data_IF_161350026345
#
_entry.id   IF_161350026345
#
_cell.length_a   1.000
_cell.length_b   1.000
_cell.length_c   1.000
_cell.angle_alpha   90.00
_cell.angle_beta   90.00
_cell.angle_gamma   90.00
#
_symmetry.space_group_name_H-M   'P 1'
#
loop_
_entity.id
_entity.type
_entity.pdbx_description
1 polymer ?
#
# COMPACT_ATOMS: atom_id res chain seq x y z
N UNK A 1 7.66 15.15 -7.41
CA UNK A 1 7.90 15.98 -8.48
C UNK A 1 9.19 15.30 -9.58
N UNK A 2 9.94 15.60 -9.06
CA UNK A 2 11.18 15.41 -9.79
C UNK A 2 12.15 14.17 -9.88
N UNK A 3 11.38 13.25 -8.49
CA UNK A 3 11.59 11.96 -8.45
C UNK A 3 11.11 11.26 -9.57
N UNK A 4 9.62 11.19 -9.92
CA UNK A 4 8.61 10.76 -10.50
C UNK A 4 9.40 10.85 -12.17
N UNK A 5 9.71 12.01 -12.28
CA UNK A 5 10.40 12.80 -14.00
C UNK A 5 11.63 11.85 -14.23
N UNK A 6 12.55 11.81 -12.97
CA UNK A 6 13.98 11.06 -13.31
C UNK A 6 13.25 9.50 -13.65
N UNK A 7 12.46 9.07 -12.86
CA UNK A 7 12.08 7.64 -13.40
C UNK A 7 11.54 7.27 -14.15
N UNK A 8 10.69 7.81 -14.89
CA UNK A 8 9.67 8.27 -16.33
C UNK A 8 11.12 8.41 -16.94
N UNK A 9 12.24 9.17 -17.08
CA UNK A 9 13.30 9.16 -18.01
C UNK A 9 13.96 8.07 -18.06
N UNK A 10 14.55 7.37 -16.91
CA UNK A 10 15.05 6.68 -16.80
C UNK A 10 14.35 5.36 -17.80
N UNK A 11 12.90 5.37 -17.24
CA UNK A 11 12.53 3.73 -18.32
C UNK A 11 12.36 4.14 -19.64
N UNK A 12 12.32 5.31 -20.06
CA UNK A 12 12.01 5.80 -21.34
C UNK A 12 13.49 5.62 -22.29
N UNK A 13 14.54 6.03 -21.63
CA UNK A 13 16.04 6.18 -21.49
C UNK A 13 16.39 4.48 -21.93
N UNK A 14 16.06 3.75 -21.00
CA UNK A 14 16.33 1.90 -21.35
C UNK A 14 15.44 1.20 -22.29
N UNK A 15 14.07 1.66 -22.29
CA UNK A 15 13.16 1.04 -23.71
C UNK A 15 13.80 1.75 -25.14
N UNK A 16 14.62 2.86 -25.23
CA UNK A 16 15.27 3.57 -26.35
C UNK A 16 16.79 2.81 -26.84
N UNK A 17 17.76 2.42 -26.00
CA UNK A 17 18.97 1.42 -26.07
C UNK A 17 18.74 0.48 -26.28
N UNK A 18 17.54 -0.11 -25.68
CA UNK A 18 17.16 -1.74 -26.05
C UNK A 18 16.46 -1.48 -27.67
N UNK A 19 15.79 -0.34 -28.00
CA UNK A 19 15.60 -0.10 -29.58
C UNK A 19 16.91 -0.04 -30.48
N UNK A 20 17.70 0.86 -30.04
CA UNK A 20 19.25 0.78 -31.00
C UNK A 20 20.09 -0.52 -30.98
N UNK A 21 20.05 -1.28 -30.04
CA UNK A 21 20.72 -2.09 -29.85
C UNK A 21 19.91 -3.53 -31.19
N UNK A 22 18.85 -3.16 -31.13
CA UNK A 22 18.02 -3.86 -32.44
C UNK A 22 18.33 -3.58 -33.40
N UNK A 23 18.51 -2.31 -33.73
CA UNK A 23 18.51 -2.03 -34.94
C UNK A 23 20.03 -2.49 -35.26
N UNK A 24 21.03 -2.19 -34.44
CA UNK A 24 22.35 -2.65 -34.95
C UNK A 24 22.48 -4.26 -35.00
N UNK A 25 21.68 -4.88 -34.69
CA UNK A 25 22.36 -6.64 -34.75
C UNK A 25 21.29 -6.91 -35.88
N UNK A 26 20.09 -6.22 -36.37
CA UNK A 26 19.49 -6.62 -37.76
C UNK A 26 20.52 -5.64 -38.55
N UNK A 27 21.22 -4.73 -38.98
CA UNK A 27 22.20 -4.64 -39.93
C UNK A 27 23.16 -5.30 -39.88
N UNK A 28 23.98 -6.05 -38.68
CA UNK A 28 25.12 -6.69 -38.57
C UNK A 28 24.34 -8.41 -39.60
N UNK A 29 23.53 -8.97 -39.19
CA UNK A 29 22.70 -9.86 -39.32
C UNK A 29 22.15 -9.79 -41.27
N UNK A 30 21.54 -8.60 -41.69
CA UNK A 30 21.93 -7.94 -42.82
C UNK A 30 23.15 -8.17 -44.04
N UNK A 31 24.32 -7.56 -43.31
CA UNK A 31 25.49 -7.77 -44.19
C UNK A 31 26.03 -8.90 -44.08
N UNK A 32 26.13 -9.98 -43.32
CA UNK A 32 25.86 -11.34 -42.98
C UNK A 32 25.24 -12.49 -43.76
N UNK A 33 24.34 -12.01 -44.54
CA UNK A 33 23.71 -12.61 -45.16
C UNK A 33 23.84 -12.29 -46.73
N UNK A 34 24.61 -11.41 -47.04
CA UNK A 34 25.20 -10.53 -48.50
C UNK A 34 25.99 -11.68 -49.19
N UNK A 35 26.09 -12.64 -48.90
CA UNK A 35 27.14 -13.78 -49.48
C UNK A 35 26.29 -15.60 -49.43
N UNK A 36 25.77 -15.57 -50.08
CA UNK A 36 25.18 -16.42 -50.90
C UNK A 36 23.93 -16.76 -51.63
N UNK A 37 23.56 -17.68 -52.64
CA UNK A 37 22.89 -18.23 -53.61
C UNK A 37 21.55 -17.32 -54.40
N UNK A 38 21.76 -16.88 -55.38
CA UNK A 38 21.35 -17.54 -56.97
C UNK A 38 20.15 -18.39 -56.58
N UNK A 39 19.01 -17.87 -57.44
CA UNK A 39 17.78 -18.53 -57.34
C UNK A 39 16.90 -19.13 -56.85
N UNK A 40 15.76 -18.94 -56.53
CA UNK A 40 14.62 -20.44 -56.47
C UNK A 40 12.98 -19.57 -56.53
N UNK A 41 12.43 -19.29 -57.64
CA UNK A 41 11.28 -19.13 -57.58
C UNK A 41 9.90 -19.57 -56.60
N UNK A 42 8.65 -19.15 -56.06
CA UNK A 42 7.36 -19.18 -56.16
C UNK A 42 6.89 -20.58 -55.56
N UNK A 43 5.92 -20.49 -54.36
CA UNK A 43 4.73 -20.38 -54.59
C UNK A 43 3.72 -20.29 -52.89
N UNK A 44 2.73 -19.79 -52.81
CA UNK A 44 1.53 -19.16 -51.70
C UNK A 44 1.03 -20.99 -52.27
N UNK A 45 0.28 -20.91 -50.96
CA UNK A 45 -0.68 -22.06 -50.45
C UNK A 45 -1.23 -21.24 -49.46
N UNK A 46 -2.95 -20.75 -49.52
CA UNK A 46 -3.79 -20.89 -48.60
C UNK A 46 -4.09 -22.34 -48.29
N UNK A 47 -4.58 -22.49 -46.58
CA UNK A 47 -5.70 -23.92 -46.40
C UNK A 47 -6.90 -23.29 -45.21
N UNK A 48 -7.62 -23.86 -45.35
CA UNK A 48 -8.81 -23.63 -44.57
C UNK A 48 -9.38 -24.55 -43.93
N UNK A 49 -9.99 -24.17 -42.91
CA UNK A 49 -11.67 -25.34 -42.30
C UNK A 49 -10.63 -26.36 -40.97
N UNK A 50 -11.04 -26.85 -40.03
CA UNK A 50 -12.40 -26.86 -39.49
C UNK A 50 -12.01 -27.05 -38.08
N UNK A 51 -13.39 -27.04 -37.22
CA UNK A 51 -13.26 -27.38 -35.21
C UNK A 51 -13.65 -28.92 -35.04
N UNK A 52 -13.38 -29.23 -34.13
CA UNK A 52 -14.13 -30.39 -33.01
C UNK A 52 -13.62 -30.10 -31.54
N UNK A 53 -14.24 -30.20 -31.13
CA UNK A 53 -14.97 -30.12 -29.01
C UNK A 53 -13.76 -30.76 -28.22
N UNK A 54 -12.96 -30.12 -27.35
CA UNK A 54 -13.31 -30.99 -26.31
C UNK A 54 -12.71 -29.94 -25.14
N UNK A 55 -13.33 -30.04 -24.26
CA UNK A 55 -13.06 -29.92 -22.41
C UNK A 55 -12.78 -28.72 -22.03
N UNK A 56 -13.23 -28.04 -21.11
CA UNK A 56 -12.89 -26.72 -20.06
C UNK A 56 -12.00 -27.75 -19.31
N UNK A 57 -10.25 -27.11 -19.26
CA UNK A 57 -9.70 -27.57 -18.32
C UNK A 57 -9.11 -25.76 -18.26
N UNK A 58 -9.43 -25.41 -16.97
CA UNK A 58 -8.64 -24.11 -15.80
C UNK A 58 -7.19 -24.35 -16.26
N UNK A 59 -6.82 -23.72 -17.30
CA UNK A 59 -5.46 -23.63 -17.42
C UNK A 59 -5.61 -21.77 -17.73
N UNK A 60 -5.34 -20.70 -17.02
CA UNK A 60 -4.94 -19.38 -17.08
C UNK A 60 -3.58 -19.58 -16.58
N UNK A 61 -2.46 -20.26 -17.07
CA UNK A 61 -0.97 -19.96 -16.78
C UNK A 61 -0.44 -19.46 -18.38
N UNK A 62 -1.29 -18.61 -19.14
CA UNK A 62 -1.00 -18.73 -20.55
C UNK A 62 -1.06 -17.80 -20.67
N UNK A 63 0.13 -16.67 -21.04
CA UNK A 63 -0.13 -15.08 -21.43
C UNK A 63 -0.38 -13.93 -20.28
N UNK A 64 0.62 -12.72 -20.11
CA UNK A 64 0.95 -12.49 -20.89
C UNK A 64 0.70 -12.19 -22.47
N UNK A 65 -0.61 -12.15 -22.86
CA UNK A 65 -0.90 -11.78 -23.96
C UNK A 65 -1.13 -9.54 -23.55
N UNK A 66 -1.27 -9.20 -24.53
CA UNK A 66 -0.91 -8.93 -25.48
C UNK A 66 -0.20 -7.40 -26.11
N UNK A 67 -0.02 -7.23 -27.16
CA UNK A 67 -0.80 -7.51 -28.53
C UNK A 67 0.76 -8.25 -29.47
N UNK A 68 0.14 -9.11 -30.00
CA UNK A 68 0.42 -9.66 -30.99
C UNK A 68 1.76 -9.83 -32.01
N UNK A 69 2.89 -10.50 -31.69
CA UNK A 69 3.69 -10.57 -33.19
C UNK A 69 4.82 -10.38 -32.81
N UNK A 70 5.78 -11.90 -32.56
CA UNK A 70 7.07 -12.20 -32.67
C UNK A 70 8.11 -11.79 -31.81
N UNK A 71 8.29 -11.95 -30.49
CA UNK A 71 9.16 -11.18 -29.23
C UNK A 71 9.32 -12.20 -28.55
N UNK A 72 9.51 -13.63 -28.51
CA UNK A 72 9.07 -14.43 -27.90
C UNK A 72 10.75 -14.63 -27.17
N UNK A 73 11.91 -14.84 -28.07
CA UNK A 73 13.53 -15.15 -28.09
C UNK A 73 13.82 -13.60 -27.28
N UNK A 74 13.78 -12.63 -27.01
CA UNK A 74 14.22 -11.14 -26.97
C UNK A 74 13.59 -10.64 -25.60
N UNK A 75 12.72 -11.55 -24.64
CA UNK A 75 12.35 -11.11 -23.70
C UNK A 75 13.17 -11.51 -22.21
N UNK A 76 13.92 -12.78 -22.40
CA UNK A 76 14.67 -12.83 -21.63
C UNK A 76 15.91 -11.92 -21.09
N UNK A 77 16.59 -11.89 -22.07
CA UNK A 77 17.93 -10.91 -22.30
C UNK A 77 17.58 -9.57 -21.67
N UNK A 78 16.52 -9.21 -22.33
CA UNK A 78 16.37 -7.53 -21.87
C UNK A 78 15.62 -7.48 -20.03
N UNK A 79 14.99 -8.27 -19.87
CA UNK A 79 14.28 -8.53 -18.49
C UNK A 79 15.54 -7.93 -17.53
N UNK A 80 17.03 -9.14 -18.06
CA UNK A 80 17.61 -9.22 -16.86
C UNK A 80 19.06 -8.16 -17.02
N UNK A 81 18.55 -7.05 -17.73
CA UNK A 81 19.20 -5.74 -17.63
C UNK A 81 18.80 -4.68 -17.07
N UNK A 82 17.79 -4.84 -16.84
CA UNK A 82 16.55 -3.84 -16.04
C UNK A 82 16.69 -3.90 -14.37
N UNK A 83 17.67 -2.74 -13.62
CA UNK A 83 17.51 -3.18 -12.71
C UNK A 83 16.36 -3.72 -11.66
N UNK A 84 16.26 -4.80 -10.67
CA UNK A 84 15.32 -5.49 -9.60
C UNK A 84 14.27 -4.32 -9.34
N UNK A 85 14.94 -3.26 -8.81
CA UNK A 85 14.39 -1.82 -8.00
C UNK A 85 13.03 -1.01 -9.50
N UNK A 86 14.24 -1.22 -10.63
CA UNK A 86 12.73 -0.33 -11.61
C UNK A 86 12.23 -1.37 -12.01
N UNK A 87 12.21 -3.19 -12.03
CA UNK A 87 11.21 -3.55 -11.63
C UNK A 87 10.32 -4.09 -11.27
N UNK A 88 10.69 -3.91 -9.51
CA UNK A 88 9.64 -3.65 -8.50
C UNK A 88 9.03 -2.29 -8.66
N UNK A 89 9.21 -1.72 -8.94
CA UNK A 89 8.35 -0.16 -9.40
C UNK A 89 7.42 -0.59 -10.87
N UNK A 90 7.53 -0.85 -11.44
CA UNK A 90 7.06 -1.70 -12.39
C UNK A 90 5.89 -2.65 -12.25
N UNK A 91 6.63 -3.50 -11.34
CA UNK A 91 5.48 -4.57 -10.66
C UNK A 91 4.20 -3.72 -9.98
N UNK A 92 4.30 -2.86 -8.94
CA UNK A 92 3.82 -2.06 -7.89
C UNK A 92 2.60 -1.06 -8.99
N UNK A 93 3.34 -0.42 -9.78
CA UNK A 93 2.41 0.86 -9.95
C UNK A 93 1.81 0.85 -11.25
N UNK A 94 2.74 0.11 -12.08
CA UNK A 94 1.92 -0.06 -13.54
C UNK A 94 0.97 -1.27 -14.06
N UNK A 95 1.82 -2.62 -13.22
CA UNK A 95 1.00 -4.15 -13.39
C UNK A 95 0.39 -4.32 -11.97
N UNK A 96 0.52 -4.24 -11.18
CA UNK A 96 -0.69 -4.10 -9.82
C UNK A 96 -0.36 -5.88 -9.60
N UNK A 97 0.86 -6.44 -9.60
CA UNK A 97 1.10 -7.82 -9.58
C UNK A 97 0.77 -7.70 -8.10
N UNK A 98 -0.12 -8.78 -7.75
CA UNK A 98 -0.36 -9.57 -6.65
C UNK A 98 1.09 -10.11 -5.71
N UNK A 99 0.93 -9.89 -4.22
CA UNK A 99 1.89 -9.77 -3.80
C UNK A 99 2.43 -11.54 -3.42
N UNK A 100 2.14 -12.27 -3.72
CA UNK A 100 2.09 -13.72 -4.06
C UNK A 100 3.54 -14.02 -4.84
N UNK A 101 2.36 -13.24 -6.17
CA UNK A 101 3.77 -13.28 -7.19
C UNK A 101 4.91 -12.74 -7.39
N UNK A 102 5.17 -11.95 -6.14
CA UNK A 102 6.48 -10.96 -6.12
C UNK A 102 7.21 -11.90 -4.92
N UNK A 103 6.58 -12.61 -4.50
CA UNK A 103 7.12 -13.69 -3.53
C UNK A 103 7.48 -14.66 -3.70
N UNK A 104 6.64 -15.37 -5.00
CA UNK A 104 7.44 -16.70 -5.53
C UNK A 104 8.82 -16.06 -6.33
N UNK A 105 8.48 -15.02 -7.00
CA UNK A 105 9.84 -14.20 -7.97
C UNK A 105 11.14 -14.55 -7.04
N UNK A 106 11.11 -13.72 -5.32
CA UNK A 106 12.04 -13.02 -4.68
C UNK A 106 12.05 -13.91 -3.84
N UNK A 107 11.50 -14.59 -2.75
CA UNK A 107 11.83 -15.15 -1.76
C UNK A 107 11.16 -14.51 -0.73
N UNK A 108 10.05 -14.48 0.23
CA UNK A 108 9.30 -14.74 1.11
C UNK A 108 10.47 -13.31 2.16
N UNK A 109 11.61 -13.40 2.62
CA UNK A 109 13.03 -12.78 3.36
C UNK A 109 13.56 -12.31 2.45
N UNK A 110 13.72 -12.08 1.03
CA UNK A 110 14.05 -10.83 0.32
C UNK A 110 14.07 -9.78 0.77
N UNK A 111 14.84 -8.54 1.25
CA UNK A 111 14.48 -6.97 1.43
C UNK A 111 13.73 -6.46 0.40
N UNK A 112 14.18 -6.36 -1.09
CA UNK A 112 13.21 -6.16 -1.71
C UNK A 112 11.71 -6.44 -1.97
N UNK A 113 11.33 -7.48 -1.68
CA UNK A 113 10.41 -7.81 -1.39
C UNK A 113 9.55 -7.54 -0.04
N UNK A 114 10.16 -7.75 1.15
CA UNK A 114 9.32 -7.02 2.61
C UNK A 114 9.34 -5.58 2.29
N UNK A 115 10.07 -4.62 1.34
CA UNK A 115 10.12 -3.46 0.87
C UNK A 115 8.49 -3.39 0.26
N UNK A 116 8.66 -4.23 -1.02
CA UNK A 116 7.16 -4.29 -1.62
C UNK A 116 6.23 -4.46 -0.85
N UNK A 117 5.90 -5.39 -0.03
CA UNK A 117 5.22 -5.79 0.40
C UNK A 117 4.41 -4.81 1.25
N UNK A 118 5.41 -4.09 2.38
CA UNK A 118 5.39 -2.88 2.71
C UNK A 118 4.47 -1.84 2.01
N UNK A 119 5.47 -1.21 0.89
CA UNK A 119 5.04 0.04 0.08
C UNK A 119 3.48 -0.27 -0.59
N UNK A 120 3.16 -1.63 -0.76
CA UNK A 120 2.11 -2.20 -1.30
C UNK A 120 0.91 -2.18 -0.18
N UNK A 121 0.74 -2.78 1.12
CA UNK A 121 0.31 -2.31 2.06
C UNK A 121 -0.08 -0.90 2.50
N UNK A 122 1.11 -0.03 2.49
CA UNK A 122 1.37 1.43 2.81
C UNK A 122 -0.10 1.94 1.71
N UNK A 123 0.33 1.69 0.23
CA UNK A 123 -0.67 2.49 -0.88
C UNK A 123 -1.80 1.64 -0.63
N UNK A 124 -2.40 0.86 -0.15
CA UNK A 124 -3.96 0.05 -0.55
C UNK A 124 -4.54 0.50 1.52
N UNK A 125 -3.49 0.92 2.38
CA UNK A 125 -4.16 1.85 2.99
C UNK A 125 -3.94 3.38 3.12
N UNK A 126 -3.55 3.76 2.01
CA UNK A 126 -3.86 5.56 1.51
C UNK A 126 -4.62 5.58 0.70
N UNK A 127 -5.18 4.75 0.08
CA UNK A 127 -6.02 4.22 -0.99
C UNK A 127 -7.69 4.10 0.00
N UNK A 128 -7.30 3.56 0.99
CA UNK A 128 -8.95 3.18 1.71
C UNK A 128 -8.92 4.49 2.85
N UNK A 129 -7.80 4.92 3.18
CA UNK A 129 -8.06 6.66 3.74
C UNK A 129 -8.51 7.58 3.56
N UNK A 130 -8.05 7.74 2.01
CA UNK A 130 -8.54 8.86 1.42
C UNK A 130 -9.58 8.59 0.85
N UNK A 131 -10.16 7.32 0.11
CA UNK A 131 -11.33 7.07 0.03
C UNK A 131 -12.70 7.44 0.97
N UNK A 132 -12.17 7.83 2.13
CA UNK A 132 -12.87 8.51 3.78
C UNK A 132 -13.50 6.82 4.01
N UNK A 133 -13.23 5.47 4.04
CA UNK A 133 -13.36 4.48 4.70
C UNK A 133 -13.01 4.65 6.41
N UNK A 134 -13.68 4.81 7.33
CA UNK A 134 -13.25 5.13 8.93
C UNK A 134 -12.46 4.47 9.29
N UNK A 135 -12.05 4.74 10.34
CA UNK A 135 -11.19 4.17 11.06
C UNK A 135 -12.15 2.52 11.41
N UNK A 136 -12.76 2.72 12.53
CA UNK A 136 -14.09 1.60 12.91
C UNK A 136 -14.26 0.46 11.98
N UNK A 137 -15.02 1.10 10.49
CA UNK A 137 -14.78 0.02 9.34
C UNK A 137 -13.50 -0.77 9.08
N UNK A 138 -12.26 -0.20 9.09
CA UNK A 138 -11.02 -1.00 9.22
C UNK A 138 -10.91 -1.84 10.66
N UNK A 139 -11.55 -1.22 11.41
CA UNK A 139 -11.01 -1.93 12.63
C UNK A 139 -12.33 -3.35 12.51
N UNK A 140 -13.64 -3.48 12.16
CA UNK A 140 -14.47 -4.00 12.37
C UNK A 140 -13.85 -5.26 10.97
N UNK A 141 -12.92 -4.83 9.87
CA UNK A 141 -12.65 -5.73 8.86
C UNK A 141 -11.54 -6.58 9.28
N UNK A 142 -10.34 -6.18 10.03
CA UNK A 142 -9.54 -6.63 11.15
C UNK A 142 -10.16 -7.76 12.26
N UNK A 143 -11.02 -7.69 12.48
CA UNK A 143 -12.08 -8.97 13.41
C UNK A 143 -11.53 -8.23 14.55
N UNK A 144 -11.28 -7.30 15.10
CA UNK A 144 -11.05 -6.72 16.39
C UNK A 144 -12.49 -6.25 17.05
N UNK A 145 -13.34 -5.96 16.31
CA UNK A 145 -14.80 -6.09 17.25
C UNK A 145 -14.99 -7.29 17.91
N UNK A 146 -15.35 -6.82 19.01
CA UNK A 146 -16.08 -7.53 20.21
C UNK A 146 -14.80 -8.46 20.71
N UNK A 147 -13.49 -8.27 20.30
CA UNK A 147 -12.14 -9.40 20.76
C UNK A 147 -11.81 -9.10 22.52
N UNK A 148 -12.52 -7.46 22.68
CA UNK A 148 -12.26 -7.09 23.98
C UNK A 148 -13.66 -6.40 24.83
N UNK A 149 -14.10 -6.45 25.67
CA UNK A 149 -15.35 -5.53 26.08
C UNK A 149 -14.91 -4.97 26.89
N UNK A 150 -14.95 -3.51 26.89
CA UNK A 150 -14.34 -2.56 27.56
C UNK A 150 -15.94 -1.59 27.27
N UNK A 151 -15.72 -0.78 28.62
CA UNK A 151 -16.30 0.78 28.87
C UNK A 151 -15.58 1.48 29.39
N UNK A 152 -17.07 2.73 28.84
CA UNK A 152 -16.58 4.15 29.51
C UNK A 152 -15.69 4.57 30.99
N UNK A 153 -16.08 3.56 31.98
CA UNK A 153 -16.57 3.69 32.93
C UNK A 153 -15.26 3.19 33.95
N UNK A 154 -14.73 1.80 33.37
CA UNK A 154 -13.61 1.45 33.82
C UNK A 154 -12.58 2.37 34.23
N UNK A 155 -12.01 1.45 34.94
CA UNK A 155 -10.11 2.42 35.31
C UNK A 155 -9.01 2.09 34.50
N UNK A 156 -8.64 3.12 34.47
CA UNK A 156 -7.10 3.14 33.67
C UNK A 156 -6.18 1.89 33.70
N UNK A 157 -6.61 1.17 34.75
CA UNK A 157 -6.17 -0.33 34.36
C UNK A 157 -6.62 -1.39 33.65
N UNK A 158 -7.71 -1.08 34.36
CA UNK A 158 -8.44 -1.96 33.47
C UNK A 158 -8.59 -1.84 32.07
N UNK A 159 -8.50 -1.04 31.76
CA UNK A 159 -8.50 -0.25 29.90
C UNK A 159 -7.12 -1.05 29.58
N UNK A 160 -5.98 -0.32 30.08
CA UNK A 160 -4.77 -1.02 29.71
C UNK A 160 -4.54 -2.66 29.77
N UNK A 161 -5.00 -3.32 30.72
CA UNK A 161 -4.86 -4.62 30.71
C UNK A 161 -6.14 -5.27 29.28
N UNK A 162 -6.89 -4.29 29.20
CA UNK A 162 -7.84 -5.01 28.35
C UNK A 162 -6.95 -4.86 26.85
N UNK A 163 -6.25 -3.48 26.44
CA UNK A 163 -5.54 -3.26 25.16
C UNK A 163 -4.73 -4.36 25.01
N UNK A 164 -3.83 -4.50 26.32
CA UNK A 164 -2.59 -5.87 25.97
C UNK A 164 -3.22 -6.91 25.64
N UNK A 165 -4.19 -7.18 25.54
CA UNK A 165 -4.50 -8.32 25.12
C UNK A 165 -4.82 -8.36 23.43
N UNK A 166 -4.64 -6.91 22.78
CA UNK A 166 -5.37 -7.25 21.42
C UNK A 166 -3.58 -6.49 21.12
N UNK A 167 -2.55 -6.11 22.04
CA UNK A 167 -0.99 -5.81 21.57
C UNK A 167 -0.22 -6.61 20.91
N UNK A 168 0.45 -6.64 19.98
CA UNK A 168 1.49 -8.04 19.23
C UNK A 168 0.31 -8.94 18.49
N UNK A 169 -0.68 -8.41 18.10
CA UNK A 169 -1.70 -9.36 17.30
C UNK A 169 -1.60 -8.96 16.09
N UNK A 170 -1.11 -9.73 14.97
CA UNK A 170 -0.91 -8.91 13.54
C UNK A 170 -1.58 -8.14 12.79
N UNK A 171 -3.43 -7.94 13.63
CA UNK A 171 -4.24 -7.42 12.87
C UNK A 171 -4.30 -6.18 14.01
N UNK A 172 -3.92 -5.52 14.93
CA UNK A 172 -4.13 -5.09 16.10
C UNK A 172 -2.76 -3.82 15.41
N UNK A 173 -1.49 -4.41 15.13
CA UNK A 173 -0.68 -3.55 14.42
C UNK A 173 -0.85 -3.12 13.24
N UNK A 174 -2.08 -4.24 12.21
CA UNK A 174 -2.34 -3.68 11.26
C UNK A 174 -3.14 -2.32 11.20
N UNK A 175 -3.99 -2.51 11.78
CA UNK A 175 -4.76 -1.14 12.12
C UNK A 175 -4.30 0.14 13.24
N UNK A 176 -3.22 -0.24 13.58
CA UNK A 176 -2.43 0.61 14.01
C UNK A 176 -1.67 1.71 13.14
N UNK A 177 -1.30 0.78 11.65
CA UNK A 177 -0.74 1.58 11.28
C UNK A 177 -1.77 2.28 10.18
N UNK A 178 -2.76 1.48 9.98
CA UNK A 178 -3.75 2.23 9.37
C UNK A 178 -4.62 3.83 9.92
N UNK A 179 -5.09 3.45 11.17
CA UNK A 179 -5.08 4.49 12.29
C UNK A 179 -4.64 5.68 12.02
N UNK A 180 -3.14 5.57 12.07
CA UNK A 180 -1.97 6.83 11.88
C UNK A 180 -2.33 7.01 10.79
N UNK A 181 -1.49 6.20 9.97
CA UNK A 181 -2.04 7.17 8.16
C UNK A 181 -3.35 7.87 7.95
N UNK A 182 -4.58 7.16 8.52
CA UNK A 182 -5.82 7.97 8.29
C UNK A 182 -5.47 9.69 9.02
N UNK A 183 -5.63 9.46 10.08
CA UNK A 183 -4.97 10.60 11.13
C UNK A 183 -4.42 11.76 10.43
N UNK A 184 -2.99 11.60 10.15
CA UNK A 184 -1.88 12.10 9.29
C UNK A 184 -2.70 12.74 7.72
N UNK A 185 -3.14 11.63 7.32
CA UNK A 185 -4.14 12.41 5.68
C UNK A 185 -5.24 13.70 5.98
N UNK A 186 -6.08 13.27 7.46
CA UNK A 186 -7.12 14.09 7.94
C UNK A 186 -6.37 15.72 8.33
N UNK A 187 -4.92 15.57 8.51
CA UNK A 187 -4.29 16.71 9.21
C UNK A 187 -3.88 17.11 8.37
N UNK A 188 -2.80 16.66 7.05
CA UNK A 188 -2.42 17.39 5.98
C UNK A 188 -3.64 18.25 5.41
N UNK A 189 -4.88 17.22 5.25
CA UNK A 189 -6.13 18.14 4.59
C UNK A 189 -6.38 19.53 5.26
N UNK A 190 -6.45 19.40 6.77
CA UNK A 190 -6.54 21.03 7.35
C UNK A 190 -5.77 22.10 6.47
N UNK A 191 -4.55 21.87 6.24
CA UNK A 191 -3.46 23.14 5.81
C UNK A 191 -4.32 23.41 4.12
N UNK A 192 -4.85 22.57 3.56
CA UNK A 192 -5.34 23.40 2.03
C UNK A 192 -6.44 24.09 2.26
N UNK A 193 -7.19 24.29 3.60
CA UNK A 193 -8.18 25.42 3.18
C UNK A 193 -9.40 24.94 2.16
N UNK A 194 -9.49 23.99 1.83
CA UNK A 194 -10.72 23.32 0.59
C UNK A 194 -11.46 22.52 1.80
N UNK A 195 -11.37 22.06 2.59
CA UNK A 195 -12.03 20.73 3.41
C UNK A 195 -11.40 20.46 4.59
N UNK A 196 -12.17 20.89 5.68
CA UNK A 196 -12.12 20.57 7.03
C UNK A 196 -12.93 19.47 6.86
N UNK A 197 -12.55 18.19 7.56
CA UNK A 197 -13.67 17.35 7.92
C UNK A 197 -14.04 17.78 9.64
N UNK A 198 -15.36 17.70 9.81
CA UNK A 198 -16.27 18.36 11.09
C UNK A 198 -16.17 16.76 12.05
N UNK A 199 -15.54 15.62 10.86
CA UNK A 199 -16.06 14.48 11.73
C UNK A 199 -15.02 13.61 11.92
N UNK A 200 -14.41 12.68 12.82
CA UNK A 200 -12.76 11.96 12.95
C UNK A 200 -13.00 10.85 13.26
N UNK A 201 -14.07 10.41 14.35
CA UNK A 201 -13.94 9.22 14.65
C UNK A 201 -15.51 8.98 14.58
N UNK A 202 -15.63 7.60 14.27
CA UNK A 202 -17.26 6.87 13.53
C UNK A 202 -18.36 6.97 14.85
N UNK A 203 -19.19 7.54 14.78
CA UNK A 203 -20.12 7.78 15.83
C UNK A 203 -21.10 6.54 16.29
N UNK A 204 -20.57 5.04 15.25
CA UNK A 204 -21.00 3.88 15.81
C UNK A 204 -19.12 3.34 15.88
N UNK A 205 -18.57 4.03 16.15
CA UNK A 205 -16.64 3.18 17.08
C UNK A 205 -17.73 2.58 18.57
N UNK A 206 -17.04 1.50 18.43
CA UNK A 206 -16.72 0.66 19.77
C UNK A 206 -16.01 1.51 20.71
N UNK A 207 -16.25 1.08 21.86
CA UNK A 207 -15.40 2.02 23.18
C UNK A 207 -13.89 1.56 23.14
N UNK A 208 -14.05 0.47 22.27
CA UNK A 208 -12.61 -0.51 22.09
C UNK A 208 -12.14 0.21 21.10
N UNK A 209 -12.26 0.51 20.38
CA UNK A 209 -11.79 1.12 18.72
C UNK A 209 -11.07 2.55 19.28
N UNK A 210 -12.42 3.24 20.26
CA UNK A 210 -11.96 4.49 20.34
C UNK A 210 -11.01 5.14 21.47
N UNK A 211 -10.67 4.14 22.73
CA UNK A 211 -9.24 3.91 23.47
C UNK A 211 -8.18 3.40 22.73
N UNK A 212 -8.04 2.60 22.02
CA UNK A 212 -6.83 2.16 21.08
C UNK A 212 -6.68 2.92 20.21
N UNK A 213 -7.53 4.27 19.71
CA UNK A 213 -7.25 5.56 18.73
C UNK A 213 -6.05 6.56 20.07
N UNK A 214 -6.87 6.68 20.99
CA UNK A 214 -6.18 6.96 22.23
C UNK A 214 -4.61 6.68 22.61
N UNK A 215 -4.74 5.43 22.71
CA UNK A 215 -3.43 4.92 23.09
C UNK A 215 -2.49 5.07 21.72
N UNK A 216 -2.49 4.80 20.24
CA UNK A 216 -2.20 5.04 19.21
C UNK A 216 -1.29 7.00 19.23
N UNK A 217 -2.67 7.93 19.79
CA UNK A 217 -1.80 9.05 19.83
C UNK A 217 -1.34 9.04 21.08
N UNK A 218 -1.12 8.68 21.79
CA UNK A 218 -0.08 8.76 22.68
C UNK A 218 1.38 8.38 21.88
N UNK A 219 1.05 7.33 21.69
CA UNK A 219 2.56 6.68 21.45
C UNK A 219 3.32 6.92 20.09
N UNK A 220 1.95 7.80 19.30
CA UNK A 220 2.88 8.23 18.53
C UNK A 220 2.97 10.29 18.68
N UNK A 221 2.93 10.82 20.04
CA UNK A 221 3.00 11.54 20.27
C UNK A 221 2.27 12.43 19.78
N UNK A 222 1.17 12.74 19.51
CA UNK A 222 0.12 13.53 19.07
C UNK A 222 0.25 14.64 20.17
N UNK A 223 0.10 16.03 18.90
CA UNK A 223 -0.38 17.06 19.73
C UNK A 223 -1.76 17.39 21.20
N UNK A 224 -1.83 17.90 22.03
CA UNK A 224 -3.13 18.26 22.77
C UNK A 224 -3.69 18.41 21.73
N UNK A 225 -3.86 19.60 21.18
CA UNK A 225 -4.83 20.61 20.01
C UNK A 225 -5.41 19.58 19.12
N UNK A 226 -4.72 18.24 18.47
CA UNK A 226 -4.64 17.90 17.51
C UNK A 226 -5.67 16.54 17.94
N UNK A 227 -6.09 15.97 19.66
CA UNK A 227 -6.65 14.75 19.98
C UNK A 227 -7.69 15.59 20.39
N UNK A 228 -7.27 16.97 21.24
CA UNK A 228 -8.76 17.90 21.16
C UNK A 228 -9.36 17.79 20.03
N UNK A 229 -8.97 17.66 18.99
CA UNK A 229 -9.76 18.53 17.93
C UNK A 229 -10.54 16.87 17.36
N UNK A 230 -10.01 16.23 17.43
CA UNK A 230 -10.29 14.37 16.95
C UNK A 230 -11.77 13.80 17.60
N UNK A 231 -11.45 14.53 19.07
CA UNK A 231 -12.41 14.28 20.04
C UNK A 231 -13.62 15.57 20.17
N UNK A 232 -13.42 16.35 19.55
CA UNK A 232 -14.52 17.74 19.34
C UNK A 232 -14.89 18.15 20.82
N UNK A 233 -13.16 18.43 20.94
CA UNK A 233 -13.23 19.04 22.31
C UNK A 233 -12.17 20.59 22.46
N UNK A 234 -12.02 20.94 21.42
CA UNK A 234 -11.07 22.23 20.84
C UNK A 234 -11.68 23.27 21.38
N UNK A 235 -13.15 23.32 21.87
CA UNK A 235 -13.70 24.55 22.29
C UNK A 235 -14.67 24.08 23.75
N UNK A 236 -14.33 23.12 24.31
CA UNK A 236 -14.38 22.17 25.46
C UNK A 236 -14.00 23.12 26.69
N UNK A 237 -14.76 23.31 27.87
CA UNK A 237 -14.30 23.89 29.19
C UNK A 237 -13.11 22.43 29.60
N UNK A 238 -12.57 23.16 30.81
CA UNK A 238 -11.65 22.32 31.46
C UNK A 238 -12.28 21.38 32.03
N UNK A 239 -13.80 21.44 32.92
CA UNK A 239 -14.14 20.17 33.30
C UNK A 239 -15.30 19.09 32.71
N UNK A 240 -15.33 20.00 31.00
CA UNK A 240 -15.91 19.13 29.72
C UNK A 240 -14.31 18.25 28.92
N UNK A 241 -13.16 18.43 29.73
CA UNK A 241 -11.87 18.16 28.98
C UNK A 241 -12.04 16.80 30.40
N UNK A 242 -12.11 16.93 31.27
CA UNK A 242 -11.70 15.91 32.43
C UNK A 242 -12.61 14.97 32.65
N UNK A 243 -13.72 15.01 31.86
CA UNK A 243 -14.41 14.23 31.76
C UNK A 243 -14.75 13.09 31.14
N UNK A 244 -14.01 13.89 29.90
CA UNK A 244 -13.89 12.91 28.31
C UNK A 244 -13.21 11.29 28.76
N UNK A 245 -13.54 10.56 28.75
CA UNK A 245 -12.91 9.00 29.29
C UNK A 245 -11.53 8.86 28.06
N UNK A 246 -11.73 9.17 26.69
CA UNK A 246 -11.00 8.91 25.94
C UNK A 246 -9.67 9.69 25.76
N UNK A 247 -10.09 10.88 26.19
CA UNK A 247 -8.97 12.30 26.28
C UNK A 247 -8.03 11.77 27.80
N UNK A 248 -8.54 11.64 29.03
CA UNK A 248 -7.83 11.57 29.89
C UNK A 248 -7.37 9.93 29.93
N UNK A 249 -7.49 8.60 28.92
CA UNK A 249 -6.65 7.88 28.26
C UNK A 249 -5.76 7.78 27.83
N UNK A 250 -5.39 8.99 26.69
CA UNK A 250 -4.75 9.15 25.87
C UNK A 250 -3.84 9.73 27.00
N UNK A 251 -3.85 11.00 28.02
CA UNK A 251 -3.06 11.72 28.94
C UNK A 251 -2.17 10.86 29.42
N UNK A 252 -2.99 9.78 30.47
CA UNK A 252 -2.17 9.44 31.34
C UNK A 252 -1.29 8.26 30.37
N UNK A 253 -1.75 7.77 29.29
CA UNK A 253 -0.85 6.78 28.35
C UNK A 253 0.34 7.71 27.83
N UNK A 254 0.53 8.69 27.42
CA UNK A 254 1.41 9.72 27.36
C UNK A 254 2.27 10.05 28.19
N UNK A 255 1.79 10.03 29.80
CA UNK A 255 2.61 11.08 30.82
C UNK A 255 2.78 9.22 31.17
N UNK A 256 2.68 7.99 30.96
CA UNK A 256 3.16 7.00 31.49
C UNK A 256 4.53 6.55 30.50
N UNK A 257 4.34 6.53 29.32
CA UNK A 257 5.17 6.61 27.99
C UNK A 257 6.44 7.53 28.36
N UNK A 258 6.35 8.89 28.20
CA UNK A 258 6.88 9.71 28.42
C UNK A 258 7.29 10.51 29.53
N UNK A 259 7.18 10.62 30.69
CA UNK A 259 7.84 10.67 32.19
C UNK A 259 8.56 12.23 32.27
N UNK A 260 9.03 12.50 31.51
CA UNK A 260 10.08 13.64 31.69
C UNK A 260 10.18 14.71 30.22
N UNK A 261 8.84 14.76 29.68
CA UNK A 261 8.48 15.75 28.07
C UNK A 261 7.80 16.47 29.41
N UNK A 262 7.91 17.92 28.78
CA UNK A 262 6.88 18.76 29.01
C UNK A 262 5.10 18.01 28.59
N UNK A 263 4.42 18.27 28.98
CA UNK A 263 2.85 17.95 28.63
C UNK A 263 2.43 19.00 27.62
N UNK A 264 1.62 18.34 26.64
CA UNK A 264 0.56 18.73 25.93
C UNK A 264 -0.52 19.96 26.62
N UNK A 265 0.02 20.79 26.76
CA UNK A 265 -0.71 22.02 28.10
C UNK A 265 -2.22 22.26 28.06
N UNK A 266 -2.94 21.70 28.82
CA UNK A 266 -4.28 21.47 29.16
C UNK A 266 -4.91 22.83 28.74
#
# INVERSE_FOLDING_TARGET
>A
MRLYFLLLVAVVLAITDALKTTTESRQLQRADQSTSVVYARRSLRLATKSNVDAVLEDSTDTEERAPSGGLSSLKSKISDKIPLKVKLAWWQHFVNKPTEYVKNRLGANHPLYLKFKHTREENDMWTLASRSSSTFEFWKKQGLEGKITLDEKMSFDQIAAGMKQLEGTAPFEFYKRYANKFDDHRISNFGSGYYRDTYFIDKSASVAEKFARAQFWAESKRSNEYVKEFLGLLKATPDQISKNPYYQYYFKTFEKLYPKERHPKL
#
